data_IF_107253763906
#
_entry.id   IF_107253763906
#
_cell.length_a   1.000
_cell.length_b   1.000
_cell.length_c   1.000
_cell.angle_alpha   90.00
_cell.angle_beta   90.00
_cell.angle_gamma   90.00
#
_symmetry.space_group_name_H-M   'P 1'
#
loop_
_entity.id
_entity.type
_entity.pdbx_description
1 polymer ?
2 branched ?
3 non-polymer ?
4 non-polymer ?
5 non-polymer ?
6 non-polymer ?
7 water ?
#
# COMPACT_ATOMS: atom_id res chain seq x y z
N UNK A 1 22.92 7.24 -10.76
CA UNK A 1 23.34 7.09 -12.18
C UNK A 1 23.42 5.65 -12.75
N UNK A 2 23.57 4.62 -11.90
CA UNK A 2 23.32 3.22 -12.34
C UNK A 2 21.99 2.75 -11.79
N UNK A 3 21.33 1.81 -12.48
CA UNK A 3 20.11 1.20 -11.95
C UNK A 3 20.40 0.50 -10.61
N UNK A 4 19.50 0.67 -9.64
CA UNK A 4 19.60 -0.08 -8.41
C UNK A 4 19.31 -1.58 -8.59
N UNK A 5 20.13 -2.39 -7.93
CA UNK A 5 19.87 -3.83 -7.86
C UNK A 5 19.57 -4.22 -6.43
N UNK A 6 18.66 -5.16 -6.27
CA UNK A 6 18.26 -5.70 -4.98
C UNK A 6 19.26 -6.75 -4.50
N UNK A 7 20.38 -6.29 -3.97
CA UNK A 7 21.51 -7.18 -3.63
C UNK A 7 21.54 -7.57 -2.15
N UNK A 8 20.70 -6.94 -1.33
CA UNK A 8 20.71 -7.14 0.13
C UNK A 8 19.49 -7.96 0.59
N UNK A 9 19.64 -8.63 1.73
CA UNK A 9 18.55 -9.30 2.42
C UNK A 9 17.92 -8.30 3.40
N UNK A 10 16.79 -8.66 3.98
CA UNK A 10 16.13 -7.84 5.01
C UNK A 10 16.96 -7.79 6.30
N UNK A 11 16.97 -6.66 6.99
CA UNK A 11 17.57 -6.60 8.32
C UNK A 11 16.65 -7.40 9.25
N UNK A 12 17.21 -7.85 10.38
CA UNK A 12 16.46 -8.60 11.38
C UNK A 12 15.51 -7.63 12.07
N UNK A 13 14.23 -8.01 12.12
CA UNK A 13 13.20 -7.13 12.66
C UNK A 13 12.92 -7.58 14.09
N UNK A 14 13.43 -6.84 15.07
CA UNK A 14 13.17 -7.16 16.49
C UNK A 14 12.10 -6.26 17.11
N UNK A 15 11.87 -5.12 16.46
CA UNK A 15 10.77 -4.18 16.75
C UNK A 15 10.65 -3.13 15.64
N UNK A 16 9.80 -2.12 15.89
CA UNK A 16 9.51 -1.05 14.92
C UNK A 16 9.74 0.28 15.60
N UNK A 17 10.47 1.15 14.92
CA UNK A 17 10.73 2.52 15.42
C UNK A 17 9.90 3.54 14.58
N UNK A 18 9.54 4.67 15.19
CA UNK A 18 8.80 5.70 14.47
C UNK A 18 9.71 6.32 13.36
N UNK A 19 9.17 6.43 12.15
CA UNK A 19 9.88 6.97 10.98
C UNK A 19 9.30 8.32 10.52
N UNK A 20 7.99 8.40 10.38
CA UNK A 20 7.34 9.65 9.99
C UNK A 20 5.87 9.72 10.38
N UNK A 21 5.34 10.94 10.49
CA UNK A 21 3.94 11.16 10.88
C UNK A 21 3.68 12.61 10.48
N UNK A 22 2.63 12.84 9.71
CA UNK A 22 2.32 14.21 9.22
C UNK A 22 1.23 14.97 10.01
N UNK A 23 0.44 14.27 10.82
CA UNK A 23 -0.58 14.94 11.62
C UNK A 23 -1.43 15.84 10.72
N UNK A 24 -1.75 15.37 9.51
CA UNK A 24 -2.35 16.26 8.49
C UNK A 24 -3.75 16.80 8.85
N UNK A 25 -4.59 15.96 9.46
CA UNK A 25 -5.97 16.35 9.77
C UNK A 25 -5.95 17.38 10.92
N UNK A 26 -5.12 17.14 11.95
CA UNK A 26 -4.94 18.11 13.06
C UNK A 26 -4.52 19.45 12.50
N UNK A 27 -3.46 19.43 11.68
CA UNK A 27 -2.93 20.68 11.09
C UNK A 27 -3.91 21.37 10.14
N UNK A 28 -4.53 20.56 9.26
CA UNK A 28 -5.45 21.05 8.24
C UNK A 28 -6.76 21.65 8.71
N UNK A 29 -7.06 21.48 10.01
CA UNK A 29 -8.17 22.18 10.67
C UNK A 29 -8.06 23.70 10.49
N UNK A 30 -6.84 24.21 10.37
CA UNK A 30 -6.63 25.67 10.28
C UNK A 30 -5.44 26.00 9.37
N UNK A 31 -5.28 25.26 8.26
CA UNK A 31 -4.27 25.58 7.25
C UNK A 31 -4.65 24.87 5.97
N UNK A 32 -3.97 25.19 4.86
CA UNK A 32 -4.43 24.79 3.53
C UNK A 32 -3.93 23.42 3.12
N UNK A 33 -4.49 22.41 3.78
CA UNK A 33 -4.11 21.02 3.62
C UNK A 33 -5.11 20.34 2.68
N UNK A 34 -4.57 19.65 1.67
CA UNK A 34 -5.39 18.94 0.69
C UNK A 34 -6.07 17.72 1.33
N UNK A 35 -7.31 17.48 0.91
CA UNK A 35 -7.99 16.21 1.22
C UNK A 35 -7.30 15.09 0.40
N UNK A 36 -6.98 13.97 1.05
CA UNK A 36 -6.33 12.83 0.39
C UNK A 36 -7.00 11.52 0.79
N UNK A 37 -6.51 10.43 0.20
CA UNK A 37 -6.65 9.06 0.70
C UNK A 37 -5.69 8.21 -0.12
N UNK A 38 -5.59 6.93 0.21
CA UNK A 38 -4.66 6.02 -0.51
C UNK A 38 -3.19 6.54 -0.50
N UNK A 39 -2.65 6.88 0.70
CA UNK A 39 -1.27 7.34 0.80
C UNK A 39 -0.25 6.21 0.81
N UNK A 40 1.00 6.59 0.67
CA UNK A 40 2.16 5.69 0.78
C UNK A 40 3.41 6.52 0.92
N UNK A 41 4.57 5.85 0.94
CA UNK A 41 5.88 6.47 1.09
C UNK A 41 6.79 5.80 0.04
N UNK A 42 7.76 6.56 -0.49
CA UNK A 42 8.65 6.05 -1.51
C UNK A 42 9.91 6.88 -1.51
N UNK A 43 11.06 6.22 -1.67
CA UNK A 43 12.36 6.89 -1.64
C UNK A 43 12.99 7.02 -3.02
N UNK A 44 13.70 8.14 -3.18
CA UNK A 44 14.62 8.39 -4.26
C UNK A 44 16.01 8.15 -3.63
N UNK A 45 17.10 8.11 -4.44
CA UNK A 45 18.44 7.97 -3.81
C UNK A 45 18.84 9.08 -2.84
N UNK A 46 18.19 10.25 -2.91
CA UNK A 46 18.58 11.39 -2.06
C UNK A 46 17.51 11.90 -1.10
N UNK A 47 16.34 11.25 -1.07
CA UNK A 47 15.17 11.81 -0.40
C UNK A 47 14.05 10.75 -0.36
N UNK A 48 13.36 10.67 0.77
CA UNK A 48 12.14 9.88 0.91
C UNK A 48 10.95 10.81 1.06
N UNK A 49 9.84 10.48 0.40
CA UNK A 49 8.67 11.37 0.39
C UNK A 49 7.33 10.67 0.72
N UNK A 50 6.34 11.46 1.14
CA UNK A 50 4.97 10.96 1.31
C UNK A 50 4.27 11.15 -0.03
N UNK A 51 3.35 10.23 -0.32
CA UNK A 51 2.57 10.19 -1.54
C UNK A 51 1.14 9.94 -1.15
N UNK A 52 0.21 10.44 -1.97
CA UNK A 52 -1.23 10.16 -1.83
C UNK A 52 -2.01 10.63 -3.02
N UNK A 53 -3.28 10.21 -3.06
CA UNK A 53 -4.24 10.71 -4.02
C UNK A 53 -5.04 11.90 -3.47
N UNK A 54 -4.66 13.10 -3.93
CA UNK A 54 -5.41 14.29 -3.66
C UNK A 54 -6.86 14.11 -4.07
N UNK A 55 -7.75 14.91 -3.46
CA UNK A 55 -9.14 15.03 -3.92
C UNK A 55 -9.40 16.38 -4.59
N UNK A 56 -8.33 17.15 -4.80
CA UNK A 56 -8.42 18.48 -5.45
C UNK A 56 -9.25 19.50 -4.70
N UNK A 57 -9.02 19.60 -3.38
CA UNK A 57 -9.74 20.50 -2.49
C UNK A 57 -9.05 20.40 -1.14
N UNK A 58 -9.09 21.47 -0.37
CA UNK A 58 -8.64 21.44 1.03
C UNK A 58 -9.73 20.85 1.91
N UNK A 59 -9.37 20.46 3.13
CA UNK A 59 -10.30 19.83 4.10
C UNK A 59 -11.33 20.83 4.61
N UNK A 60 -10.89 22.04 4.95
CA UNK A 60 -11.84 23.11 5.34
C UNK A 60 -12.63 23.66 4.15
N UNK A 61 -12.20 23.36 2.92
CA UNK A 61 -12.89 23.87 1.73
C UNK A 61 -14.28 23.28 1.61
N UNK A 62 -15.20 24.07 1.07
CA UNK A 62 -16.54 23.56 0.77
C UNK A 62 -16.58 22.36 -0.21
N UNK A 63 -15.56 22.22 -1.08
CA UNK A 63 -15.50 21.10 -2.04
C UNK A 63 -15.05 19.79 -1.36
N UNK A 64 -14.74 19.84 -0.05
CA UNK A 64 -14.43 18.59 0.68
C UNK A 64 -15.71 17.75 0.86
N UNK A 65 -16.86 18.38 0.67
CA UNK A 65 -18.12 17.66 0.73
C UNK A 65 -18.25 16.69 -0.45
N UNK A 66 -18.35 15.40 -0.13
CA UNK A 66 -18.47 14.35 -1.17
C UNK A 66 -17.20 13.53 -1.40
N UNK A 67 -16.14 13.86 -0.67
CA UNK A 67 -14.81 13.21 -0.85
C UNK A 67 -14.71 11.77 -0.34
N UNK A 68 -15.80 11.25 0.26
CA UNK A 68 -15.92 9.78 0.42
C UNK A 68 -15.74 9.03 -0.94
N UNK A 69 -16.13 9.65 -2.07
CA UNK A 69 -16.09 8.97 -3.37
C UNK A 69 -14.65 8.79 -3.81
N UNK A 70 -14.39 7.64 -4.41
CA UNK A 70 -13.02 7.21 -4.77
C UNK A 70 -12.49 7.79 -6.09
N UNK A 71 -13.38 8.09 -7.02
CA UNK A 71 -12.96 8.30 -8.40
C UNK A 71 -13.67 9.53 -8.96
N UNK A 72 -12.91 10.57 -9.23
CA UNK A 72 -13.40 11.80 -9.84
C UNK A 72 -12.28 12.36 -10.69
N UNK A 73 -12.63 13.37 -11.49
CA UNK A 73 -11.71 14.06 -12.38
C UNK A 73 -10.78 15.01 -11.61
N UNK A 74 -10.98 15.13 -10.30
CA UNK A 74 -10.26 16.13 -9.48
C UNK A 74 -9.13 15.52 -8.63
N UNK A 75 -8.89 14.24 -8.82
CA UNK A 75 -7.88 13.52 -8.09
C UNK A 75 -6.55 13.53 -8.80
N UNK A 76 -5.46 13.42 -8.04
CA UNK A 76 -4.12 13.35 -8.62
C UNK A 76 -3.17 12.66 -7.64
N UNK A 77 -2.18 11.94 -8.16
CA UNK A 77 -1.04 11.52 -7.34
C UNK A 77 -0.16 12.74 -6.98
N UNK A 78 -0.02 13.03 -5.69
CA UNK A 78 0.85 14.11 -5.22
C UNK A 78 1.92 13.51 -4.33
N UNK A 79 3.07 14.18 -4.23
CA UNK A 79 4.07 13.85 -3.24
C UNK A 79 4.51 15.10 -2.50
N UNK A 80 5.06 14.92 -1.31
CA UNK A 80 5.43 16.07 -0.51
C UNK A 80 6.53 15.67 0.49
N UNK A 81 7.24 16.67 1.09
CA UNK A 81 8.33 16.25 2.00
C UNK A 81 7.91 15.38 3.20
N UNK A 82 8.76 14.44 3.57
CA UNK A 82 8.47 13.46 4.61
C UNK A 82 8.01 14.15 5.91
N UNK A 83 6.89 13.65 6.44
CA UNK A 83 6.30 14.09 7.71
C UNK A 83 5.70 15.52 7.71
N UNK A 84 5.80 16.23 6.57
CA UNK A 84 4.99 17.45 6.32
C UNK A 84 3.57 17.02 5.96
N UNK A 85 2.58 17.94 6.08
CA UNK A 85 1.25 17.63 5.55
C UNK A 85 1.16 17.93 4.04
N UNK A 86 0.21 17.30 3.32
CA UNK A 86 0.06 17.59 1.91
C UNK A 86 -0.70 18.91 1.78
N UNK A 87 0.03 20.00 1.62
CA UNK A 87 -0.59 21.29 1.48
C UNK A 87 -0.70 21.73 -0.02
N UNK A 88 -1.58 22.67 -0.29
CA UNK A 88 -1.68 23.30 -1.59
C UNK A 88 -0.31 23.81 -2.08
N UNK A 89 0.49 24.32 -1.14
CA UNK A 89 1.73 25.05 -1.46
C UNK A 89 2.99 24.18 -1.54
N UNK A 90 3.02 23.00 -0.91
CA UNK A 90 4.21 22.13 -0.95
C UNK A 90 4.01 20.79 -1.68
N UNK A 91 2.83 20.57 -2.24
CA UNK A 91 2.54 19.30 -2.87
C UNK A 91 2.87 19.33 -4.35
N UNK A 92 3.62 18.32 -4.80
CA UNK A 92 4.07 18.19 -6.18
C UNK A 92 3.20 17.16 -6.88
N UNK A 93 2.58 17.54 -7.99
CA UNK A 93 1.74 16.59 -8.76
C UNK A 93 2.59 15.68 -9.66
N UNK A 94 2.45 14.35 -9.46
CA UNK A 94 3.18 13.35 -10.21
C UNK A 94 2.43 12.97 -11.52
N UNK A 95 1.10 12.94 -11.46
CA UNK A 95 0.23 12.67 -12.63
C UNK A 95 -1.22 12.74 -12.18
N UNK A 96 -2.14 12.70 -13.13
CA UNK A 96 -3.57 12.91 -12.86
C UNK A 96 -4.28 11.57 -12.86
N UNK A 97 -5.11 11.32 -11.84
CA UNK A 97 -5.88 10.09 -11.81
C UNK A 97 -6.30 9.65 -10.42
N UNK A 98 -6.96 8.49 -10.35
CA UNK A 98 -7.58 8.02 -9.09
C UNK A 98 -7.11 6.66 -8.65
N UNK A 99 -5.99 6.21 -9.24
CA UNK A 99 -5.31 4.98 -8.84
C UNK A 99 -3.87 5.12 -9.30
N UNK A 100 -2.91 4.69 -8.47
CA UNK A 100 -1.51 5.01 -8.75
C UNK A 100 -0.49 4.04 -8.16
N UNK A 101 0.69 4.10 -8.74
CA UNK A 101 1.91 3.53 -8.12
C UNK A 101 3.08 4.44 -8.54
N UNK A 102 4.22 4.30 -7.87
CA UNK A 102 5.41 5.09 -8.14
C UNK A 102 6.64 4.37 -7.61
N UNK A 103 7.76 4.45 -8.33
CA UNK A 103 9.04 3.94 -7.80
C UNK A 103 10.23 4.51 -8.57
N UNK A 104 11.37 4.61 -7.87
CA UNK A 104 12.62 5.12 -8.43
C UNK A 104 13.46 3.92 -8.77
N UNK A 105 14.07 3.94 -9.96
CA UNK A 105 14.88 2.80 -10.41
C UNK A 105 16.39 2.95 -10.13
N UNK A 106 16.79 4.02 -9.45
CA UNK A 106 18.22 4.31 -9.18
C UNK A 106 18.71 5.44 -10.06
N UNK A 107 18.10 5.56 -11.25
CA UNK A 107 18.41 6.66 -12.17
C UNK A 107 17.34 7.74 -12.10
N UNK A 108 16.08 7.35 -12.26
CA UNK A 108 14.97 8.30 -12.16
C UNK A 108 13.66 7.58 -11.74
N UNK A 109 12.59 8.34 -11.57
CA UNK A 109 11.32 7.82 -11.06
C UNK A 109 10.28 7.50 -12.16
N UNK A 110 9.61 6.35 -12.02
CA UNK A 110 8.41 6.04 -12.77
C UNK A 110 7.20 6.27 -11.89
N UNK A 111 6.19 6.97 -12.42
CA UNK A 111 4.89 7.15 -11.76
C UNK A 111 3.79 6.75 -12.72
N UNK A 112 2.77 6.11 -12.17
CA UNK A 112 1.66 5.62 -12.99
C UNK A 112 0.34 6.08 -12.38
N UNK A 113 -0.48 6.76 -13.19
CA UNK A 113 -1.84 7.14 -12.77
C UNK A 113 -2.84 6.60 -13.77
N UNK A 114 -3.95 6.09 -13.24
CA UNK A 114 -5.08 5.61 -14.05
C UNK A 114 -6.22 6.63 -13.87
N UNK A 115 -6.89 6.98 -14.95
CA UNK A 115 -8.09 7.84 -14.86
C UNK A 115 -9.12 7.36 -15.86
N UNK A 116 -10.31 7.96 -15.84
CA UNK A 116 -11.35 7.64 -16.79
C UNK A 116 -12.64 7.20 -16.12
N UNK A 117 -13.68 6.93 -16.94
CA UNK A 117 -14.90 6.38 -16.36
C UNK A 117 -14.65 4.92 -16.06
N UNK A 118 -15.54 4.29 -15.29
CA UNK A 118 -15.40 2.88 -14.91
C UNK A 118 -15.20 1.93 -16.10
N UNK A 119 -15.90 2.20 -17.20
CA UNK A 119 -15.87 1.32 -18.37
C UNK A 119 -14.85 1.72 -19.46
N UNK A 120 -13.95 2.64 -19.15
CA UNK A 120 -13.08 3.20 -20.15
C UNK A 120 -11.81 3.88 -19.59
N UNK A 121 -11.25 3.30 -18.52
CA UNK A 121 -10.07 3.87 -17.87
C UNK A 121 -8.81 3.58 -18.65
N UNK A 122 -7.76 4.36 -18.38
CA UNK A 122 -6.45 4.12 -18.97
C UNK A 122 -5.35 4.52 -18.01
N UNK A 123 -4.26 3.76 -18.02
CA UNK A 123 -3.05 4.07 -17.28
C UNK A 123 -2.11 4.94 -18.15
N UNK A 124 -1.55 5.98 -17.56
CA UNK A 124 -0.39 6.58 -18.18
C UNK A 124 0.86 6.46 -17.32
N UNK A 125 1.90 5.95 -17.96
CA UNK A 125 3.20 5.70 -17.34
C UNK A 125 4.16 6.84 -17.64
N UNK A 126 4.52 7.56 -16.58
CA UNK A 126 5.48 8.65 -16.60
C UNK A 126 6.84 8.11 -16.15
N UNK A 127 7.88 8.64 -16.75
CA UNK A 127 9.24 8.29 -16.41
C UNK A 127 10.09 9.55 -16.60
N UNK A 128 10.91 9.89 -15.59
CA UNK A 128 11.67 11.17 -15.59
C UNK A 128 10.73 12.38 -15.77
N UNK A 129 9.55 12.25 -15.16
CA UNK A 129 8.47 13.27 -15.11
C UNK A 129 7.90 13.65 -16.46
N UNK A 130 7.99 12.71 -17.41
CA UNK A 130 7.35 12.83 -18.72
C UNK A 130 6.49 11.61 -19.01
N UNK A 131 5.36 11.81 -19.72
CA UNK A 131 4.53 10.66 -20.13
C UNK A 131 5.27 9.87 -21.22
N UNK A 132 5.33 8.54 -21.07
CA UNK A 132 6.00 7.67 -22.05
C UNK A 132 5.09 6.59 -22.67
N UNK A 133 4.30 5.89 -21.84
CA UNK A 133 3.48 4.76 -22.33
C UNK A 133 2.08 4.90 -21.79
N UNK A 134 1.10 4.45 -22.57
CA UNK A 134 -0.29 4.40 -22.15
C UNK A 134 -0.87 3.00 -22.37
N UNK A 135 -1.77 2.60 -21.47
CA UNK A 135 -2.41 1.26 -21.52
C UNK A 135 -3.93 1.41 -21.31
N UNK A 136 -4.72 0.97 -22.29
CA UNK A 136 -6.18 1.12 -22.21
C UNK A 136 -6.72 -0.04 -21.41
N UNK A 137 -7.83 0.21 -20.71
CA UNK A 137 -8.58 -0.82 -20.03
C UNK A 137 -8.74 -2.07 -20.92
N UNK A 138 -8.57 -3.25 -20.32
CA UNK A 138 -8.76 -4.51 -21.05
C UNK A 138 -10.06 -5.27 -20.67
N UNK A 139 -10.66 -4.92 -19.53
CA UNK A 139 -11.87 -5.61 -19.08
C UNK A 139 -13.03 -4.63 -18.84
N UNK A 140 -12.79 -3.33 -19.08
CA UNK A 140 -13.85 -2.30 -19.06
C UNK A 140 -14.58 -2.21 -17.70
N UNK A 141 -13.79 -2.36 -16.64
CA UNK A 141 -14.33 -2.35 -15.28
C UNK A 141 -13.26 -1.90 -14.23
N UNK A 142 -13.09 -0.58 -14.13
CA UNK A 142 -12.18 0.06 -13.17
C UNK A 142 -10.79 -0.56 -13.19
N UNK A 143 -10.06 -0.32 -14.27
CA UNK A 143 -8.62 -0.55 -14.32
C UNK A 143 -7.99 0.12 -13.06
N UNK A 144 -7.21 -0.65 -12.29
CA UNK A 144 -6.70 -0.16 -11.00
C UNK A 144 -5.36 -0.83 -10.62
N UNK A 145 -4.60 -0.22 -9.73
CA UNK A 145 -3.27 -0.73 -9.43
C UNK A 145 -3.00 -0.66 -7.93
N UNK A 146 -1.73 -0.53 -7.55
CA UNK A 146 -1.26 -0.95 -6.22
C UNK A 146 -1.65 -0.03 -5.05
N UNK A 147 -1.66 1.29 -5.29
CA UNK A 147 -1.84 2.30 -4.22
C UNK A 147 -0.69 2.30 -3.20
N UNK A 148 0.46 1.77 -3.63
CA UNK A 148 1.72 1.92 -2.87
C UNK A 148 2.92 1.72 -3.82
N UNK A 149 4.15 1.89 -3.34
CA UNK A 149 5.26 1.94 -4.28
C UNK A 149 5.53 0.61 -5.03
N UNK A 150 6.01 0.71 -6.26
CA UNK A 150 6.54 -0.46 -6.97
C UNK A 150 8.01 -0.64 -6.57
N UNK A 151 8.67 -1.62 -7.16
CA UNK A 151 10.06 -1.94 -6.84
C UNK A 151 10.79 -2.25 -8.13
N UNK A 152 12.03 -1.79 -8.25
CA UNK A 152 12.83 -2.00 -9.43
C UNK A 152 14.08 -2.82 -9.15
N UNK A 153 14.52 -3.56 -10.17
CA UNK A 153 15.78 -4.30 -10.14
C UNK A 153 16.47 -4.22 -11.52
N UNK A 154 17.67 -3.64 -11.56
CA UNK A 154 18.39 -3.39 -12.84
C UNK A 154 17.52 -2.69 -13.93
N UNK A 155 16.68 -1.75 -13.50
CA UNK A 155 15.88 -0.99 -14.49
C UNK A 155 14.50 -1.55 -14.71
N UNK A 156 14.32 -2.84 -14.36
CA UNK A 156 12.99 -3.51 -14.48
C UNK A 156 12.14 -3.29 -13.22
N UNK A 157 11.00 -2.62 -13.40
CA UNK A 157 10.05 -2.30 -12.34
C UNK A 157 8.69 -2.98 -12.62
N UNK A 158 8.43 -4.16 -12.02
CA UNK A 158 7.13 -4.78 -12.21
C UNK A 158 6.00 -4.05 -11.45
N UNK A 159 4.82 -4.10 -12.06
CA UNK A 159 3.63 -3.49 -11.52
C UNK A 159 2.43 -4.43 -11.68
N UNK A 160 1.66 -4.54 -10.60
CA UNK A 160 0.44 -5.36 -10.61
C UNK A 160 -0.80 -4.47 -10.82
N UNK A 161 -1.58 -4.82 -11.86
CA UNK A 161 -2.83 -4.16 -12.21
C UNK A 161 -3.93 -5.21 -12.15
N UNK A 162 -5.15 -4.75 -11.91
CA UNK A 162 -6.34 -5.58 -12.03
C UNK A 162 -7.38 -4.79 -12.78
N UNK A 163 -8.15 -5.50 -13.61
CA UNK A 163 -9.28 -4.91 -14.35
C UNK A 163 -10.39 -5.97 -14.36
N UNK A 164 -11.60 -5.56 -14.01
CA UNK A 164 -12.74 -6.48 -13.94
C UNK A 164 -13.38 -6.41 -12.58
N UNK A 165 -14.18 -7.43 -12.25
CA UNK A 165 -15.00 -7.44 -11.06
C UNK A 165 -14.21 -7.38 -9.75
N UNK A 166 -14.80 -6.71 -8.76
CA UNK A 166 -14.33 -6.71 -7.36
C UNK A 166 -14.99 -7.82 -6.52
N UNK A 167 -15.94 -8.53 -7.13
CA UNK A 167 -16.80 -9.47 -6.39
C UNK A 167 -16.93 -10.82 -7.14
N UNK A 168 -15.85 -11.22 -7.81
CA UNK A 168 -15.85 -12.33 -8.76
C UNK A 168 -14.48 -12.38 -9.42
N UNK A 169 -14.23 -13.40 -10.28
CA UNK A 169 -12.98 -13.46 -11.04
C UNK A 169 -12.73 -12.15 -11.83
N UNK A 170 -11.47 -11.75 -11.91
CA UNK A 170 -11.06 -10.52 -12.60
C UNK A 170 -9.78 -10.80 -13.38
N UNK A 171 -9.29 -9.82 -14.12
CA UNK A 171 -8.13 -10.00 -14.99
C UNK A 171 -6.96 -9.15 -14.49
N UNK A 172 -6.04 -9.83 -13.81
CA UNK A 172 -4.88 -9.22 -13.22
C UNK A 172 -3.73 -9.52 -14.14
N UNK A 173 -2.90 -8.51 -14.36
CA UNK A 173 -1.72 -8.61 -15.20
C UNK A 173 -0.50 -8.05 -14.46
N UNK A 174 0.67 -8.64 -14.74
CA UNK A 174 1.92 -8.12 -14.22
C UNK A 174 2.68 -7.53 -15.41
N UNK A 175 2.94 -6.22 -15.34
CA UNK A 175 3.63 -5.50 -16.36
C UNK A 175 5.05 -5.27 -15.88
N UNK A 176 6.00 -5.54 -16.76
CA UNK A 176 7.40 -5.31 -16.51
C UNK A 176 7.86 -4.11 -17.33
N UNK A 177 8.07 -3.00 -16.60
CA UNK A 177 8.49 -1.73 -17.19
C UNK A 177 10.00 -1.50 -17.09
N UNK A 178 10.55 -0.82 -18.08
CA UNK A 178 11.95 -0.35 -18.03
C UNK A 178 12.02 0.97 -18.79
N UNK A 179 12.39 2.03 -18.06
CA UNK A 179 12.40 3.40 -18.59
C UNK A 179 11.01 3.83 -19.12
N UNK A 180 9.96 3.39 -18.39
CA UNK A 180 8.58 3.68 -18.77
C UNK A 180 7.99 2.86 -19.91
N UNK A 181 8.78 1.95 -20.49
CA UNK A 181 8.34 1.17 -21.65
C UNK A 181 8.03 -0.26 -21.22
N UNK A 182 7.08 -0.90 -21.92
CA UNK A 182 6.67 -2.25 -21.56
C UNK A 182 7.69 -3.21 -22.16
N UNK A 183 8.39 -3.94 -21.32
CA UNK A 183 9.24 -5.03 -21.81
C UNK A 183 8.39 -6.27 -22.02
N UNK A 184 7.45 -6.52 -21.10
CA UNK A 184 6.69 -7.76 -21.08
C UNK A 184 5.46 -7.54 -20.20
N UNK A 185 4.40 -8.31 -20.43
CA UNK A 185 3.36 -8.47 -19.42
C UNK A 185 2.91 -9.93 -19.38
N UNK A 186 2.35 -10.36 -18.25
CA UNK A 186 1.84 -11.73 -18.05
C UNK A 186 0.47 -11.64 -17.39
N UNK A 187 -0.45 -12.58 -17.70
CA UNK A 187 -1.65 -12.73 -16.87
C UNK A 187 -1.28 -13.39 -15.54
N UNK A 188 -2.00 -13.07 -14.47
CA UNK A 188 -1.81 -13.69 -13.18
C UNK A 188 -1.82 -15.22 -13.27
N UNK A 189 -0.87 -15.85 -12.59
CA UNK A 189 -0.81 -17.30 -12.48
C UNK A 189 -0.71 -17.67 -11.00
N UNK A 190 -0.62 -18.98 -10.75
CA UNK A 190 -0.57 -19.57 -9.41
C UNK A 190 -1.96 -19.72 -8.81
N UNK A 191 -2.02 -19.76 -7.48
CA UNK A 191 -3.26 -20.16 -6.80
C UNK A 191 -4.06 -19.01 -6.17
N UNK A 192 -3.52 -17.79 -6.16
CA UNK A 192 -4.30 -16.61 -5.79
C UNK A 192 -5.53 -16.46 -6.70
N UNK A 193 -6.69 -16.24 -6.13
CA UNK A 193 -7.94 -16.30 -6.88
C UNK A 193 -8.50 -14.91 -7.24
N UNK A 194 -8.05 -13.88 -6.52
CA UNK A 194 -8.42 -12.49 -6.75
C UNK A 194 -7.32 -11.60 -6.18
N UNK A 195 -6.93 -10.55 -6.93
CA UNK A 195 -5.79 -9.67 -6.57
C UNK A 195 -6.16 -8.18 -6.71
N UNK A 196 -5.85 -7.42 -5.66
CA UNK A 196 -6.00 -5.97 -5.64
C UNK A 196 -4.94 -5.32 -4.75
N UNK A 197 -4.55 -4.10 -5.10
CA UNK A 197 -3.75 -3.25 -4.19
C UNK A 197 -2.52 -3.94 -3.59
N UNK A 198 -1.65 -4.49 -4.43
CA UNK A 198 -0.44 -5.17 -3.95
C UNK A 198 0.55 -4.24 -3.26
N UNK A 199 1.04 -4.65 -2.09
CA UNK A 199 2.08 -3.94 -1.37
C UNK A 199 3.37 -4.73 -1.56
N UNK A 200 4.39 -4.10 -2.16
CA UNK A 200 5.56 -4.84 -2.61
C UNK A 200 6.85 -4.37 -1.94
N UNK A 201 7.81 -5.27 -1.84
CA UNK A 201 9.19 -4.93 -1.41
C UNK A 201 10.14 -5.87 -2.12
N UNK A 202 11.43 -5.53 -2.10
CA UNK A 202 12.45 -6.27 -2.81
C UNK A 202 13.61 -6.64 -1.91
N UNK A 203 14.15 -7.84 -2.10
CA UNK A 203 15.38 -8.26 -1.44
C UNK A 203 15.97 -9.44 -2.20
N UNK A 204 17.30 -9.52 -2.21
CA UNK A 204 18.04 -10.56 -2.92
C UNK A 204 17.41 -10.93 -4.30
N UNK A 205 17.25 -9.91 -5.15
CA UNK A 205 16.80 -10.07 -6.55
C UNK A 205 15.41 -10.73 -6.68
N UNK A 206 14.58 -10.60 -5.64
CA UNK A 206 13.21 -11.10 -5.70
C UNK A 206 12.25 -10.06 -5.12
N UNK A 207 11.10 -9.89 -5.76
CA UNK A 207 10.07 -8.95 -5.33
C UNK A 207 8.85 -9.70 -4.80
N UNK A 208 8.46 -9.35 -3.57
CA UNK A 208 7.36 -9.99 -2.86
C UNK A 208 6.29 -8.96 -2.69
N UNK A 209 5.08 -9.31 -3.14
CA UNK A 209 3.89 -8.47 -3.02
C UNK A 209 2.81 -9.16 -2.17
N UNK A 210 2.34 -8.48 -1.13
CA UNK A 210 1.19 -8.93 -0.36
C UNK A 210 -0.02 -8.10 -0.77
N UNK A 211 -1.09 -8.80 -1.18
CA UNK A 211 -2.19 -8.13 -1.83
C UNK A 211 -3.49 -8.33 -1.06
N UNK A 212 -4.60 -7.96 -1.72
CA UNK A 212 -5.95 -8.00 -1.16
C UNK A 212 -6.81 -8.90 -2.06
N UNK A 213 -7.33 -9.99 -1.49
CA UNK A 213 -8.35 -10.78 -2.16
C UNK A 213 -9.70 -10.22 -1.75
N UNK A 214 -10.27 -9.32 -2.57
CA UNK A 214 -11.53 -8.70 -2.22
C UNK A 214 -12.73 -9.67 -2.28
N UNK A 215 -12.67 -10.64 -3.18
CA UNK A 215 -13.81 -11.47 -3.50
C UNK A 215 -14.14 -12.47 -2.37
N UNK A 216 -13.16 -13.26 -1.94
CA UNK A 216 -13.40 -14.33 -0.98
C UNK A 216 -12.46 -14.40 0.22
N UNK A 217 -11.25 -13.88 0.08
CA UNK A 217 -10.13 -14.19 0.99
C UNK A 217 -9.95 -13.24 2.16
N UNK A 218 -9.91 -13.79 3.37
CA UNK A 218 -9.54 -13.03 4.57
C UNK A 218 -8.08 -13.31 5.00
N UNK A 219 -7.51 -14.39 4.43
CA UNK A 219 -6.03 -14.49 4.34
C UNK A 219 -5.56 -13.60 3.15
N UNK A 220 -4.30 -13.21 3.11
CA UNK A 220 -3.86 -12.35 2.01
C UNK A 220 -3.13 -13.12 0.92
N UNK A 221 -3.46 -12.83 -0.36
CA UNK A 221 -2.68 -13.44 -1.44
C UNK A 221 -1.28 -12.83 -1.56
N UNK A 222 -0.35 -13.63 -2.08
CA UNK A 222 1.03 -13.20 -2.24
C UNK A 222 1.49 -13.51 -3.66
N UNK A 223 2.01 -12.50 -4.34
CA UNK A 223 2.70 -12.70 -5.61
C UNK A 223 4.21 -12.53 -5.40
N UNK A 224 5.01 -13.48 -5.87
CA UNK A 224 6.46 -13.29 -5.85
C UNK A 224 6.99 -13.25 -7.26
N UNK A 225 7.79 -12.21 -7.51
CA UNK A 225 8.22 -11.85 -8.86
C UNK A 225 9.74 -11.95 -8.98
N UNK A 226 10.17 -12.58 -10.05
CA UNK A 226 11.58 -12.62 -10.48
C UNK A 226 11.76 -11.54 -11.56
N UNK A 227 12.36 -10.38 -11.21
CA UNK A 227 12.44 -9.26 -12.18
C UNK A 227 13.53 -9.47 -13.25
N UNK A 228 14.33 -10.52 -13.13
CA UNK A 228 15.35 -10.86 -14.15
C UNK A 228 14.71 -11.76 -15.20
N UNK A 229 14.21 -12.92 -14.76
CA UNK A 229 13.44 -13.82 -15.64
C UNK A 229 12.11 -13.20 -16.08
N UNK A 230 11.66 -12.16 -15.37
CA UNK A 230 10.32 -11.57 -15.58
C UNK A 230 9.19 -12.60 -15.54
N UNK A 231 9.21 -13.41 -14.48
CA UNK A 231 8.18 -14.42 -14.22
C UNK A 231 7.70 -14.28 -12.77
N UNK A 232 6.56 -14.89 -12.45
CA UNK A 232 6.01 -14.81 -11.09
C UNK A 232 5.30 -16.10 -10.66
N UNK A 233 4.97 -16.18 -9.37
CA UNK A 233 4.05 -17.22 -8.84
C UNK A 233 3.09 -16.48 -7.92
N UNK A 234 2.05 -17.16 -7.47
CA UNK A 234 1.16 -16.63 -6.42
C UNK A 234 0.60 -17.75 -5.58
N UNK A 235 0.27 -17.39 -4.33
CA UNK A 235 -0.36 -18.28 -3.35
C UNK A 235 -1.01 -17.35 -2.31
N UNK A 236 -1.34 -17.90 -1.14
CA UNK A 236 -1.83 -17.11 -0.01
C UNK A 236 -0.86 -17.29 1.15
N UNK A 237 -0.87 -16.35 2.10
CA UNK A 237 -0.28 -16.59 3.42
C UNK A 237 -1.00 -17.80 4.06
N UNK A 238 -0.24 -18.87 4.30
CA UNK A 238 -0.72 -20.12 4.91
C UNK A 238 -1.24 -19.90 6.34
N UNK A 239 -0.66 -18.91 7.03
CA UNK A 239 -0.91 -18.69 8.45
C UNK A 239 -2.39 -18.54 8.83
N UNK A 240 -2.81 -19.13 9.97
CA UNK A 240 -4.17 -18.85 10.49
C UNK A 240 -4.31 -17.46 11.14
N UNK A 241 -3.22 -16.69 11.24
CA UNK A 241 -3.30 -15.29 11.69
C UNK A 241 -3.79 -14.49 10.48
N UNK A 242 -5.10 -14.24 10.43
CA UNK A 242 -5.73 -13.65 9.23
C UNK A 242 -5.56 -12.12 9.22
N UNK A 243 -5.24 -11.55 8.06
CA UNK A 243 -4.80 -10.13 8.05
C UNK A 243 -5.57 -9.17 7.15
N UNK A 244 -6.65 -9.64 6.54
CA UNK A 244 -7.54 -8.71 5.83
C UNK A 244 -8.60 -8.13 6.80
N UNK A 245 -9.48 -7.31 6.27
CA UNK A 245 -10.55 -6.68 7.07
C UNK A 245 -11.68 -6.21 6.15
N UNK A 246 -12.95 -6.48 6.52
CA UNK A 246 -13.34 -7.33 7.65
C UNK A 246 -12.94 -8.81 7.44
N UNK A 247 -12.94 -9.59 8.52
CA UNK A 247 -12.48 -10.98 8.52
C UNK A 247 -13.17 -11.77 9.62
N UNK A 248 -13.21 -13.12 9.50
CA UNK A 248 -13.74 -13.87 10.65
C UNK A 248 -12.65 -13.96 11.71
N UNK A 249 -12.96 -14.59 12.84
CA UNK A 249 -11.96 -14.79 13.89
C UNK A 249 -10.86 -15.72 13.42
N UNK A 250 -9.67 -15.59 14.03
CA UNK A 250 -8.54 -16.45 13.66
C UNK A 250 -8.86 -17.92 13.97
N UNK A 251 -8.61 -18.83 13.00
CA UNK A 251 -8.70 -20.27 13.25
C UNK A 251 -7.37 -20.79 13.81
N UNK A 252 -7.19 -22.11 13.85
CA UNK A 252 -5.88 -22.69 14.18
C UNK A 252 -5.15 -23.20 12.96
N UNK A 253 -5.87 -23.38 11.85
CA UNK A 253 -5.20 -23.72 10.62
C UNK A 253 -5.71 -22.82 9.51
N UNK A 254 -4.56 -22.11 8.53
CA UNK A 254 -4.99 -21.24 7.45
C UNK A 254 -5.11 -22.09 6.22
N UNK A 255 -5.06 -21.41 5.08
CA UNK A 255 -5.10 -22.03 3.75
C UNK A 255 -3.97 -21.40 2.94
N UNK A 256 -3.18 -22.26 2.31
CA UNK A 256 -2.01 -21.89 1.51
C UNK A 256 -2.39 -21.53 0.08
N UNK A 257 -3.42 -22.19 -0.45
CA UNK A 257 -3.70 -22.11 -1.89
C UNK A 257 -5.13 -21.77 -2.25
N UNK A 258 -5.89 -21.28 -1.28
CA UNK A 258 -7.27 -20.87 -1.50
C UNK A 258 -7.60 -19.74 -0.56
N UNK A 259 -8.65 -18.95 -0.85
CA UNK A 259 -9.11 -17.93 0.07
C UNK A 259 -9.66 -18.54 1.38
N UNK A 260 -9.28 -17.99 2.52
CA UNK A 260 -9.88 -18.38 3.76
C UNK A 260 -11.28 -17.71 3.83
N UNK A 261 -12.35 -18.52 3.93
CA UNK A 261 -13.71 -17.99 3.77
C UNK A 261 -14.31 -17.37 5.04
N UNK A 262 -15.52 -16.83 4.90
CA UNK A 262 -16.22 -16.22 6.02
C UNK A 262 -16.65 -14.79 5.71
N UNK A 263 -15.92 -14.12 4.80
CA UNK A 263 -16.22 -12.73 4.42
C UNK A 263 -16.00 -12.53 2.91
N UNK A 264 -17.00 -11.95 2.26
CA UNK A 264 -17.02 -11.84 0.81
C UNK A 264 -17.09 -10.35 0.40
N UNK A 265 -16.51 -10.03 -0.75
CA UNK A 265 -16.77 -8.77 -1.42
C UNK A 265 -16.35 -7.55 -0.60
N UNK A 266 -15.26 -7.64 0.14
CA UNK A 266 -14.75 -6.48 0.87
C UNK A 266 -13.33 -6.78 1.32
N UNK A 267 -12.66 -5.79 1.90
CA UNK A 267 -11.26 -5.97 2.29
C UNK A 267 -10.60 -4.64 2.57
N UNK A 268 -9.28 -4.65 2.75
CA UNK A 268 -8.52 -3.43 2.92
C UNK A 268 -7.10 -3.68 2.36
N UNK A 269 -6.47 -2.66 1.79
CA UNK A 269 -5.07 -2.81 1.38
C UNK A 269 -4.20 -3.06 2.62
N UNK A 270 -3.29 -4.03 2.55
CA UNK A 270 -2.37 -4.33 3.67
C UNK A 270 -1.04 -4.86 3.14
N UNK A 271 -0.19 -5.38 4.02
CA UNK A 271 1.18 -5.77 3.61
C UNK A 271 1.72 -6.81 4.60
N UNK A 272 2.86 -7.41 4.27
CA UNK A 272 3.63 -8.24 5.19
C UNK A 272 5.09 -8.23 4.73
N UNK A 273 5.97 -8.72 5.60
CA UNK A 273 7.37 -9.03 5.27
C UNK A 273 7.52 -10.51 5.55
N UNK A 274 7.82 -11.27 4.50
CA UNK A 274 7.83 -12.74 4.59
C UNK A 274 9.28 -13.24 4.43
N UNK A 275 9.92 -13.61 5.53
CA UNK A 275 11.36 -13.82 5.52
C UNK A 275 11.74 -14.91 6.55
N UNK A 276 11.18 -16.12 6.38
CA UNK A 276 11.45 -17.23 7.29
C UNK A 276 11.01 -16.88 8.68
N UNK A 277 11.89 -17.07 9.65
CA UNK A 277 11.58 -16.69 11.03
C UNK A 277 11.41 -15.17 11.22
N UNK A 278 12.06 -14.37 10.36
CA UNK A 278 12.00 -12.90 10.34
C UNK A 278 10.72 -12.39 9.61
N UNK A 279 9.59 -13.02 9.89
CA UNK A 279 8.33 -12.72 9.23
C UNK A 279 7.42 -11.91 10.16
N UNK A 280 6.96 -10.75 9.69
CA UNK A 280 6.02 -9.90 10.41
C UNK A 280 4.80 -9.53 9.55
N UNK A 281 3.62 -9.68 10.13
CA UNK A 281 2.35 -9.36 9.47
C UNK A 281 1.74 -8.12 10.10
N UNK A 282 1.20 -7.22 9.28
CA UNK A 282 0.34 -6.16 9.79
C UNK A 282 -1.13 -6.55 9.59
N UNK A 283 -1.98 -6.07 10.50
CA UNK A 283 -3.44 -6.21 10.45
C UNK A 283 -4.09 -5.08 11.28
N UNK A 284 -5.34 -4.78 10.94
CA UNK A 284 -6.23 -4.06 11.84
C UNK A 284 -6.42 -4.94 13.09
N UNK A 285 -6.58 -4.30 14.25
CA UNK A 285 -6.93 -5.06 15.45
C UNK A 285 -8.39 -5.57 15.34
N UNK A 286 -9.31 -4.68 14.97
CA UNK A 286 -10.71 -5.06 14.76
C UNK A 286 -10.89 -6.04 13.57
N UNK A 287 -11.76 -7.04 13.75
CA UNK A 287 -12.15 -7.97 12.68
C UNK A 287 -13.29 -7.40 11.85
N UNK A 288 -13.91 -6.35 12.35
CA UNK A 288 -15.13 -5.79 11.76
C UNK A 288 -14.91 -4.49 10.98
N UNK A 289 -14.02 -3.63 11.47
CA UNK A 289 -13.76 -2.37 10.78
C UNK A 289 -12.28 -1.96 10.75
N UNK A 290 -11.98 -0.87 10.03
CA UNK A 290 -10.63 -0.34 9.88
C UNK A 290 -10.28 0.43 11.15
N UNK A 291 -10.01 -0.35 12.17
CA UNK A 291 -9.87 0.16 13.48
C UNK A 291 -8.66 -0.54 14.13
N UNK A 292 -7.80 0.24 14.77
CA UNK A 292 -6.52 -0.27 15.32
C UNK A 292 -5.54 -0.81 14.28
N UNK A 293 -4.31 -1.07 14.72
CA UNK A 293 -3.28 -1.62 13.87
C UNK A 293 -2.17 -2.23 14.70
N UNK A 294 -1.77 -3.44 14.33
CA UNK A 294 -0.69 -4.11 15.02
C UNK A 294 0.25 -4.83 14.06
N UNK A 295 1.50 -4.98 14.49
CA UNK A 295 2.45 -5.87 13.82
C UNK A 295 2.61 -7.16 14.63
N UNK A 296 2.62 -8.30 13.95
CA UNK A 296 2.80 -9.59 14.62
C UNK A 296 3.93 -10.41 13.98
N UNK A 297 4.85 -10.86 14.80
CA UNK A 297 5.91 -11.76 14.36
C UNK A 297 5.32 -13.17 14.28
N UNK A 298 5.26 -13.70 13.06
CA UNK A 298 4.60 -15.00 12.82
C UNK A 298 5.61 -15.81 11.99
N UNK A 299 6.54 -16.50 12.67
CA UNK A 299 7.60 -17.24 11.94
C UNK A 299 7.02 -18.14 10.86
N UNK A 300 7.58 -18.04 9.64
CA UNK A 300 7.15 -18.87 8.51
C UNK A 300 5.67 -18.74 8.11
N UNK A 301 5.06 -17.58 8.38
CA UNK A 301 3.66 -17.31 8.04
C UNK A 301 3.29 -17.78 6.63
N UNK A 302 4.15 -17.47 5.66
CA UNK A 302 3.91 -17.80 4.25
C UNK A 302 3.67 -19.29 4.00
N UNK A 303 4.47 -20.13 4.65
CA UNK A 303 4.51 -21.55 4.33
C UNK A 303 3.96 -22.50 5.43
N UNK A 304 3.62 -21.95 6.59
CA UNK A 304 3.25 -22.79 7.75
C UNK A 304 1.78 -22.48 8.11
N UNK A 305 0.90 -23.42 7.79
CA UNK A 305 -0.54 -23.22 7.91
C UNK A 305 -1.07 -23.30 9.35
N UNK A 306 -0.16 -23.43 10.31
CA UNK A 306 -0.51 -23.45 11.74
C UNK A 306 0.29 -22.38 12.52
N UNK A 307 1.10 -21.56 11.81
CA UNK A 307 1.98 -20.55 12.44
C UNK A 307 1.19 -19.48 13.21
N UNK A 308 1.64 -19.22 14.44
CA UNK A 308 0.99 -18.29 15.37
C UNK A 308 2.02 -17.26 15.85
N UNK A 309 1.56 -16.14 16.44
CA UNK A 309 2.51 -15.06 16.80
C UNK A 309 3.51 -15.46 17.89
N UNK A 310 4.74 -14.97 17.80
CA UNK A 310 5.75 -15.18 18.86
C UNK A 310 6.16 -13.84 19.51
N UNK A 311 5.70 -12.75 18.90
CA UNK A 311 6.05 -11.39 19.31
C UNK A 311 5.07 -10.48 18.58
N UNK A 312 4.84 -9.05 19.28
CA UNK A 312 4.06 -8.11 18.51
C UNK A 312 4.39 -6.69 18.92
N UNK A 313 3.72 -5.76 18.25
CA UNK A 313 3.80 -4.38 18.62
C UNK A 313 2.49 -3.75 18.17
N UNK A 314 1.84 -3.04 19.09
CA UNK A 314 0.68 -2.24 18.73
C UNK A 314 1.19 -0.97 18.08
N UNK A 315 0.55 -0.54 17.01
CA UNK A 315 0.89 0.67 16.26
C UNK A 315 -0.20 1.72 16.49
N UNK A 316 -1.47 1.27 16.36
CA UNK A 316 -2.65 2.12 16.58
C UNK A 316 -3.61 1.33 17.48
N UNK A 317 -4.09 1.99 18.55
CA UNK A 317 -5.06 1.36 19.47
C UNK A 317 -6.36 1.04 18.74
N UNK A 318 -7.04 0.01 19.22
CA UNK A 318 -8.33 -0.40 18.65
C UNK A 318 -9.42 0.64 18.85
N UNK A 319 -9.15 1.67 19.66
CA UNK A 319 -10.08 2.76 19.88
C UNK A 319 -9.78 3.94 18.94
N UNK A 320 -8.88 3.72 17.98
CA UNK A 320 -8.53 4.73 16.95
C UNK A 320 -8.68 4.14 15.53
N UNK A 321 -9.04 5.01 14.60
CA UNK A 321 -9.21 4.64 13.20
C UNK A 321 -7.87 4.40 12.47
N UNK A 322 -7.82 3.33 11.69
CA UNK A 322 -6.69 3.05 10.80
C UNK A 322 -7.19 3.15 9.36
N UNK A 323 -6.77 2.21 8.52
CA UNK A 323 -7.06 2.27 7.08
C UNK A 323 -6.09 1.39 6.33
N UNK A 324 -5.72 1.85 5.13
CA UNK A 324 -4.80 1.16 4.24
C UNK A 324 -3.43 1.05 4.89
N UNK A 325 -2.66 0.02 4.53
CA UNK A 325 -1.28 -0.06 4.95
C UNK A 325 -0.44 -0.70 3.82
N UNK A 326 0.85 -0.39 3.76
CA UNK A 326 1.69 -0.85 2.65
C UNK A 326 3.16 -0.74 2.96
N UNK A 327 3.95 -1.37 2.11
CA UNK A 327 5.39 -1.52 2.35
C UNK A 327 6.22 -0.55 1.48
N UNK A 328 7.36 -0.11 2.00
CA UNK A 328 8.39 0.58 1.23
C UNK A 328 9.71 0.33 1.98
N UNK A 329 10.84 0.53 1.31
CA UNK A 329 12.13 0.57 1.99
C UNK A 329 13.01 1.64 1.34
N UNK A 330 13.96 2.16 2.11
CA UNK A 330 15.01 3.00 1.55
C UNK A 330 16.12 2.08 0.94
N UNK A 331 15.97 1.75 -0.34
CA UNK A 331 16.96 0.93 -1.08
C UNK A 331 18.35 1.58 -1.23
N UNK A 332 18.46 2.87 -0.88
CA UNK A 332 19.70 3.63 -1.01
C UNK A 332 20.39 3.99 0.33
N UNK A 333 19.90 3.43 1.43
CA UNK A 333 20.53 3.59 2.74
C UNK A 333 21.89 2.87 2.82
N UNK A 334 22.72 3.28 3.77
CA UNK A 334 23.99 2.59 4.05
C UNK A 334 23.77 1.26 4.75
N UNK A 335 24.79 0.40 4.75
CA UNK A 335 24.76 -0.80 5.58
C UNK A 335 24.58 -2.03 4.72
N UNK A 336 24.37 -3.15 5.38
CA UNK A 336 24.49 -4.44 4.72
C UNK A 336 23.13 -5.11 4.47
N UNK A 337 22.05 -4.46 4.90
CA UNK A 337 20.73 -5.06 4.79
C UNK A 337 19.69 -3.99 4.51
N UNK A 338 18.55 -4.39 3.97
CA UNK A 338 17.43 -3.46 3.77
C UNK A 338 16.52 -3.45 4.99
N UNK A 339 16.26 -2.25 5.51
CA UNK A 339 15.43 -2.06 6.69
C UNK A 339 13.97 -1.94 6.27
N UNK A 340 13.18 -2.93 6.66
CA UNK A 340 11.75 -2.98 6.36
C UNK A 340 11.03 -1.75 6.93
N UNK A 341 10.18 -1.13 6.11
CA UNK A 341 9.31 -0.03 6.60
C UNK A 341 7.87 -0.26 6.17
N UNK A 342 6.95 0.45 6.81
CA UNK A 342 5.57 0.46 6.37
C UNK A 342 4.89 1.78 6.79
N UNK A 343 3.76 2.10 6.17
CA UNK A 343 2.91 3.19 6.64
C UNK A 343 1.50 2.63 6.96
N UNK A 344 0.75 3.36 7.79
CA UNK A 344 -0.66 3.12 7.99
C UNK A 344 -1.37 4.46 7.66
N UNK A 345 -2.41 4.37 6.84
CA UNK A 345 -3.33 5.45 6.53
C UNK A 345 -4.32 5.51 7.70
N UNK A 346 -4.46 6.70 8.30
CA UNK A 346 -5.39 6.91 9.42
C UNK A 346 -6.58 7.71 8.90
N UNK A 347 -7.63 7.00 8.51
CA UNK A 347 -8.80 7.61 7.86
C UNK A 347 -9.66 8.31 8.89
N UNK A 348 -10.08 9.55 8.56
CA UNK A 348 -10.99 10.31 9.38
C UNK A 348 -12.14 10.74 8.51
N UNK A 349 -13.29 10.92 9.15
CA UNK A 349 -14.48 11.39 8.44
C UNK A 349 -15.32 10.21 8.00
N UNK A 350 -15.94 10.33 6.84
CA UNK A 350 -16.87 9.29 6.39
C UNK A 350 -16.18 8.00 5.94
N UNK A 351 -16.89 6.85 6.06
CA UNK A 351 -18.25 6.75 6.61
C UNK A 351 -18.33 6.63 8.16
N UNK A 352 -17.22 6.41 8.85
CA UNK A 352 -17.31 6.11 10.29
C UNK A 352 -17.62 7.34 11.11
N UNK A 353 -17.17 8.49 10.66
CA UNK A 353 -17.45 9.74 11.38
C UNK A 353 -18.28 10.68 10.51
N UNK A 354 -19.61 10.52 10.54
CA UNK A 354 -20.45 11.18 9.56
C UNK A 354 -21.03 12.53 9.96
N UNK A 355 -20.53 13.12 11.03
CA UNK A 355 -20.96 14.46 11.40
C UNK A 355 -20.23 15.48 10.50
N UNK A 356 -19.13 15.04 9.89
CA UNK A 356 -18.47 15.81 8.80
C UNK A 356 -18.85 15.22 7.44
N UNK A 357 -18.79 16.04 6.40
CA UNK A 357 -19.18 15.66 5.03
C UNK A 357 -17.98 15.20 4.19
N UNK A 358 -16.78 15.25 4.78
CA UNK A 358 -15.56 14.82 4.10
C UNK A 358 -15.06 13.44 4.55
N UNK A 359 -14.09 12.93 3.78
CA UNK A 359 -13.23 11.82 4.15
C UNK A 359 -11.81 12.21 3.80
N UNK A 360 -10.91 12.09 4.77
CA UNK A 360 -9.50 12.27 4.49
C UNK A 360 -8.70 11.32 5.40
N UNK A 361 -7.41 11.62 5.57
CA UNK A 361 -6.54 10.78 6.37
C UNK A 361 -5.29 11.54 6.77
N UNK A 362 -4.55 11.01 7.73
CA UNK A 362 -3.14 11.38 7.91
C UNK A 362 -2.29 10.10 7.77
N UNK A 363 -0.98 10.22 7.96
CA UNK A 363 -0.06 9.11 7.77
C UNK A 363 0.79 8.93 9.01
N UNK A 364 1.05 7.66 9.37
CA UNK A 364 2.13 7.33 10.30
C UNK A 364 2.94 6.22 9.61
N UNK A 365 4.27 6.25 9.77
CA UNK A 365 5.12 5.14 9.27
C UNK A 365 6.23 4.81 10.24
N UNK A 366 6.67 3.55 10.18
CA UNK A 366 7.67 2.96 11.04
C UNK A 366 8.66 2.20 10.16
N UNK A 367 9.89 2.01 10.64
CA UNK A 367 10.84 1.09 10.04
C UNK A 367 11.30 0.16 11.14
N UNK A 368 11.94 -0.96 10.77
CA UNK A 368 12.34 -1.98 11.75
C UNK A 368 13.61 -1.57 12.48
N UNK A 369 13.73 -2.01 13.73
CA UNK A 369 14.94 -1.86 14.54
C UNK A 369 15.46 -3.29 14.87
N UNK A 370 16.77 -3.45 14.97
CA UNK A 370 17.36 -4.69 15.56
C UNK A 370 17.35 -4.67 17.12
N UNK A 371 17.00 -3.53 17.69
CA UNK A 371 16.73 -3.48 19.14
C UNK A 371 15.31 -3.96 19.45
N UNK A 372 15.04 -4.23 20.74
CA UNK A 372 13.67 -4.52 21.21
C UNK A 372 13.11 -3.27 21.89
N UNK A 373 12.64 -2.35 21.05
CA UNK A 373 12.20 -1.04 21.53
C UNK A 373 10.82 -1.08 22.18
N UNK A 374 10.67 -0.26 23.21
CA UNK A 374 9.34 0.03 23.80
C UNK A 374 8.35 0.56 22.76
N UNK A 375 7.05 0.29 23.00
CA UNK A 375 6.01 0.69 22.07
C UNK A 375 5.17 1.90 22.56
N UNK A 376 4.79 2.76 21.61
CA UNK A 376 3.71 3.73 21.82
C UNK A 376 2.61 3.44 20.81
N UNK A 377 1.45 4.09 20.96
CA UNK A 377 0.45 4.00 19.92
C UNK A 377 0.45 5.35 19.25
N UNK A 378 0.00 5.40 17.99
CA UNK A 378 0.15 6.57 17.12
C UNK A 378 -1.16 6.92 16.41
N UNK A 379 -2.11 7.57 17.12
CA UNK A 379 -3.41 7.90 16.48
C UNK A 379 -3.30 9.11 15.54
N UNK A 380 -4.32 9.34 14.72
CA UNK A 380 -4.37 10.56 13.89
C UNK A 380 -4.23 11.82 14.76
N UNK A 381 -4.98 11.86 15.87
CA UNK A 381 -4.89 12.94 16.84
C UNK A 381 -5.87 14.10 16.69
N UNK A 382 -6.62 14.16 15.60
CA UNK A 382 -7.58 15.25 15.44
C UNK A 382 -8.88 15.02 16.21
N UNK A 383 -9.53 16.12 16.62
CA UNK A 383 -10.89 16.11 17.22
C UNK A 383 -11.88 16.50 16.17
N UNK A 384 -12.70 15.54 15.74
CA UNK A 384 -13.72 15.80 14.72
C UNK A 384 -14.66 16.94 15.12
N UNK A 385 -14.99 17.04 16.41
CA UNK A 385 -15.87 18.10 16.91
C UNK A 385 -15.38 19.51 16.53
N UNK A 386 -14.06 19.68 16.36
CA UNK A 386 -13.49 20.98 15.96
C UNK A 386 -13.95 21.43 14.54
N UNK A 387 -14.24 20.45 13.70
CA UNK A 387 -14.63 20.66 12.31
C UNK A 387 -16.12 20.89 12.14
N UNK A 388 -16.86 20.87 13.25
CA UNK A 388 -18.31 21.04 13.21
C UNK A 388 -18.66 22.50 13.35
X LIG B 1 -19.37 14.35 -34.63
X LIG B 1 -19.08 15.82 -34.77
X LIG B 1 -18.89 16.52 -33.42
X LIG B 1 -20.09 16.28 -32.51
X LIG B 1 -20.24 14.76 -32.34
X LIG B 1 -21.52 14.37 -31.58
X LIG B 1 -20.30 16.25 -35.35
X LIG B 1 -18.66 17.90 -33.63
X LIG B 1 -19.87 16.87 -31.23
X LIG B 1 -20.32 14.08 -33.61
X LIG B 1 -21.28 13.01 -31.17
X LIG B 2 -20.56 17.60 -36.04
X LIG B 2 -22.03 17.49 -36.46
X LIG B 2 -22.22 16.76 -37.79
X LIG B 2 -21.22 17.23 -38.82
X LIG B 2 -19.76 17.18 -38.30
X LIG B 2 -18.73 17.74 -39.27
X LIG B 2 -22.50 18.83 -36.56
X LIG B 2 -23.57 16.99 -38.23
X LIG B 2 -21.36 16.33 -39.94
X LIG B 2 -19.65 17.93 -37.10
X LIG B 2 -19.07 19.08 -39.70
X LIG C 1 -11.63 1.15 -0.17
X LIG C 1 -11.64 1.48 -1.66
X LIG C 1 -10.76 2.72 -1.96
X LIG C 1 -10.15 2.72 -3.37
X LIG C 1 -10.93 1.82 -4.37
X LIG C 1 -10.91 0.39 -3.81
X LIG C 1 -11.81 -0.57 -4.61
X LIG C 1 -11.70 -1.99 -4.05
X LIG C 1 -12.60 -2.99 -4.78
X LIG C 1 -10.65 2.25 -6.81
X LIG C 1 -9.71 2.15 -7.99
X LIG C 1 -10.19 1.80 -5.65
X LIG C 1 -11.95 -0.03 0.10
X LIG C 1 -11.35 2.05 0.70
X LIG C 1 -13.04 1.67 -2.01
X LIG C 1 -10.10 4.06 -3.86
X LIG C 1 -11.22 0.32 -2.40
X LIG C 1 -13.18 -0.11 -4.62
X LIG C 1 -10.32 -2.37 -4.11
X LIG C 1 -12.11 -3.24 -6.10
X LIG C 1 -11.78 2.70 -6.96
X LIG D 1 -14.39 -3.30 16.95
X LIG D 1 -15.19 -2.35 17.84
X LIG D 1 -14.36 -1.73 18.99
X LIG D 1 -13.55 -0.46 18.66
X LIG D 1 -14.26 0.50 17.68
X LIG D 1 -14.97 -0.27 16.55
X LIG D 1 -15.87 0.63 15.70
X LIG D 1 -16.78 -0.19 14.79
X LIG D 1 -17.11 0.59 13.54
X LIG D 1 -13.13 2.66 17.15
X LIG D 1 -11.99 3.25 16.35
X LIG D 1 -13.24 1.33 17.02
X LIG D 1 -14.75 -3.39 15.76
X LIG D 1 -13.43 -3.95 17.45
X LIG D 1 -16.25 -3.13 18.41
X LIG D 1 -13.30 0.23 19.89
X LIG D 1 -15.81 -1.32 17.06
X LIG D 1 -16.66 1.48 16.53
X LIG D 1 -16.17 -1.47 14.46
X LIG D 1 -18.44 0.28 13.12
X LIG D 1 -13.84 3.39 17.83
X LIG E 1 -14.77 4.27 -24.89
X LIG E 1 -16.21 4.62 -25.30
X LIG E 1 -16.23 4.65 -26.81
X LIG E 1 -15.14 5.65 -27.24
X LIG E 1 -13.74 5.28 -26.71
X LIG E 1 -12.59 6.15 -27.21
X LIG E 1 -18.07 3.70 -24.07
X LIG E 1 -18.79 2.42 -23.72
X LIG E 1 -17.03 3.49 -24.87
X LIG E 1 -17.51 5.14 -27.24
X LIG E 1 -15.11 5.51 -28.64
X LIG E 1 -13.85 5.30 -25.30
X LIG E 1 -12.84 7.55 -27.09
X LIG E 1 -18.41 4.80 -23.65
X LIG F 1 -15.10 6.92 -29.56
X LIG F 1 -14.47 6.91 -30.94
X LIG F 1 -14.53 8.35 -31.38
X LIG F 1 -16.01 8.80 -31.30
X LIG F 1 -16.62 8.67 -29.90
X LIG F 1 -18.11 9.05 -29.85
X LIG F 1 -12.65 5.31 -31.08
X LIG F 1 -11.19 4.96 -30.96
X LIG F 1 -13.06 6.56 -30.77
X LIG F 1 -13.99 8.43 -32.69
X LIG F 1 -16.09 10.17 -31.67
X LIG F 1 -16.46 7.33 -29.47
X LIG F 1 -18.81 8.09 -30.66
X LIG F 1 -13.43 4.47 -31.48
X LIG G 1 -17.06 10.50 -32.99
X LIG G 1 -17.28 12.00 -32.93
X LIG G 1 -17.97 12.36 -34.24
X LIG G 1 -17.23 11.85 -35.46
X LIG G 1 -17.01 10.36 -35.33
X LIG G 1 -16.18 9.87 -36.50
X LIG G 1 -16.01 12.64 -32.84
X LIG G 1 -17.91 13.78 -34.28
X LIG G 1 -17.94 12.13 -36.67
X LIG G 1 -16.26 10.14 -34.13
X LIG G 1 -16.31 8.46 -36.44
X LIG H 1 -23.49 19.56 -35.33
X LIG H 1 -23.80 20.89 -36.01
X LIG H 1 -22.52 21.72 -36.20
X LIG H 1 -21.77 21.85 -34.87
X LIG H 1 -21.37 20.45 -34.36
X LIG H 1 -20.71 20.48 -32.97
X LIG H 1 -24.75 21.56 -35.18
X LIG H 1 -22.84 23.00 -36.74
X LIG H 1 -20.65 22.74 -34.98
X LIG H 1 -22.54 19.62 -34.23
X LIG H 1 -21.70 20.95 -32.05
X LIG I 1 -17.91 7.99 -37.56
X LIG I 1 -17.84 6.48 -37.34
X LIG I 1 -16.56 5.93 -37.95
X LIG I 1 -16.40 6.32 -39.40
X LIG I 1 -16.26 7.83 -39.39
X LIG I 1 -16.07 8.39 -40.78
X LIG I 1 -19.02 5.91 -37.91
X LIG I 1 -16.53 4.51 -37.92
X LIG I 1 -15.22 5.70 -39.93
X LIG I 1 -17.45 8.39 -38.86
X LIG I 1 -17.21 8.01 -41.56
X LIG J 1 -17.37 9.16 -44.28
X LIG J 1 -18.74 8.49 -44.03
X LIG J 1 -18.65 7.01 -43.59
X LIG J 1 -17.50 6.24 -44.27
X LIG J 1 -16.21 7.02 -44.08
X LIG J 1 -14.98 6.25 -44.55
X LIG J 1 -19.60 8.69 -45.17
X LIG J 1 -19.91 6.34 -43.73
X LIG J 1 -17.36 4.93 -43.71
X LIG J 1 -16.33 8.28 -44.75
X LIG J 1 -13.79 6.81 -43.97
X LIG K 1 -15.13 3.30 -36.66
X LIG K 1 -15.87 2.08 -37.21
X LIG K 1 -17.28 1.89 -36.63
X LIG K 1 -17.34 2.15 -35.11
X LIG K 1 -16.80 3.57 -34.86
X LIG K 1 -16.86 4.01 -33.39
X LIG K 1 -15.07 0.92 -37.06
X LIG K 1 -17.77 0.59 -36.97
X LIG K 1 -18.68 2.01 -34.61
X LIG K 1 -15.43 3.65 -35.30
X LIG K 1 -17.08 5.43 -33.31
X LIG L 1 23.19 -3.32 -11.31
X LIG L 1 24.41 -2.45 -11.22
X LIG L 1 24.69 -2.01 -12.65
X LIG L 1 24.89 -3.26 -13.50
X LIG L 1 23.71 -4.26 -13.43
X LIG L 1 23.92 -5.55 -14.24
X LIG L 1 24.80 -0.78 -9.48
X LIG L 1 24.33 0.43 -8.73
X LIG L 1 24.01 -1.28 -10.45
X LIG L 1 25.85 -1.20 -12.68
X LIG L 1 25.03 -2.83 -14.85
X LIG L 1 23.45 -4.53 -12.04
X LIG L 1 25.20 -6.12 -13.92
X LIG L 1 25.87 -1.30 -9.20
X LIG M 1 26.60 -2.76 -15.82
X LIG M 1 26.20 -2.46 -17.26
X LIG M 1 27.53 -2.34 -18.03
X LIG M 1 28.11 -1.01 -17.49
X LIG M 1 28.30 -1.09 -15.94
X LIG M 1 28.78 0.20 -15.30
X LIG M 1 25.07 -4.73 -17.81
X LIG M 1 23.77 -5.24 -18.30
X LIG M 1 25.14 -3.40 -17.73
X LIG M 1 27.32 -2.26 -19.43
X LIG M 1 29.31 -0.59 -18.18
X LIG M 1 27.09 -1.53 -15.28
X LIG M 1 27.77 1.21 -15.38
X LIG M 1 25.97 -5.49 -17.51
X LIG N 1 -23.42 18.24 1.31
X LIG N 1 -24.31 19.29 1.95
X LIG N 1 -25.63 18.61 2.28
X LIG N 1 -26.24 17.99 1.02
X LIG N 1 -25.27 16.96 0.45
X LIG N 1 -25.76 16.28 -0.82
X LIG N 1 -23.04 20.76 3.49
X LIG N 1 -22.39 20.92 4.82
X LIG N 1 -23.63 19.59 3.21
X LIG N 1 -26.50 19.57 2.88
X LIG N 1 -27.54 17.42 1.29
X LIG N 1 -23.99 17.56 0.19
X LIG N 1 -25.39 17.03 -1.98
X LIG N 1 -23.02 21.67 2.69
X LIG O 1 -11.03 -9.83 1.60
#
# INVERSE_FOLDING_TARGET
RDFNNLTKGLCTINSWHIYGKDNAVRIGEDSDVLVTREPYVSCDPDECRFYALSQGTTIRGKHSNGTIHDRSQYRALISWPLSSPPTVYNSRVECIGWSSTSCHDGKTRMSICISGPNNNASAVIWYNRRPVTEINTWARNILRTQESECVCHNGVCPVVFTDGSATGPAETRIYYFKEGKILKWEPLAGTAKHIEECSCYGERAEITCTCRDNWQGSNRPVIRIDPVAMTHTSQYICSPVLTDNPRPNDPTVGKCNDPYPGNNNNGVKGFSYLDGVNTWLGRTISIASRSGYEMLKVPNALTDDKSKPTQGQTIVLNTDWSGYSGSFMDYWAEGECYRACFYVELIRGRPKEDKVWWTSNSIVSMCSSTEFLGQWDWPDGAKIEYFL
MAN C1 C2 C3 C4 C5 C6 O2 O3 O4 O5 O6
MAN C1 C2 C3 C4 C5 C6 O2 O3 O4 O5 O6
SIA C1 C2 C3 C4 C5 C6 C7 C8 C9 C10 C11 N5 O1A O1B O2 O4 O6 O7 O8 O9 O10
SIA C1 C2 C3 C4 C5 C6 C7 C8 C9 C10 C11 N5 O1A O1B O2 O4 O6 O7 O8 O9 O10
NAG C1 C2 C3 C4 C5 C6 C7 C8 N2 O3 O4 O5 O6 O7
NAG C1 C2 C3 C4 C5 C6 C7 C8 N2 O3 O4 O5 O6 O7
BMA C1 C2 C3 C4 C5 C6 O2 O3 O4 O5 O6
BMA C1 C2 C3 C4 C5 C6 O2 O3 O4 O5 O6
BMA C1 C2 C3 C4 C5 C6 O2 O3 O4 O5 O6
BMA C1 C2 C3 C4 C5 C6 O2 O3 O4 O5 O6
BMA C1 C2 C3 C4 C5 C6 O2 O3 O4 O5 O6
NAG C1 C2 C3 C4 C5 C6 C7 C8 N2 O3 O4 O5 O6 O7
NAG C1 C2 C3 C4 C5 C6 C7 C8 N2 O3 O4 O5 O6 O7
NAG C1 C2 C3 C4 C5 C6 C7 C8 N2 O3 O4 O5 O6 O7
CA CA
#
